data_IF_617059929384
#
_entry.id   IF_617059929384
#
_cell.length_a   1.000
_cell.length_b   1.000
_cell.length_c   1.000
_cell.angle_alpha   90.00
_cell.angle_beta   90.00
_cell.angle_gamma   90.00
#
_symmetry.space_group_name_H-M   'P 1'
#
loop_
_entity.id
_entity.type
_entity.pdbx_description
1 polymer ?
#
# COMPACT_ATOMS: atom_id res chain seq x y z
N UNK A 1 -9.72 7.62 6.39
CA UNK A 1 -9.46 6.16 5.77
C UNK A 1 -10.66 5.36 5.48
N UNK A 2 -12.29 6.53 5.59
CA UNK A 2 -13.14 5.03 5.41
C UNK A 2 -13.60 5.27 3.91
N UNK A 3 -13.07 6.26 3.28
CA UNK A 3 -13.53 5.73 1.78
C UNK A 3 -12.75 5.10 1.20
N UNK A 4 -11.77 4.98 1.06
CA UNK A 4 -10.19 4.34 0.47
C UNK A 4 -11.02 2.95 1.34
N UNK A 5 -11.40 2.42 1.77
CA UNK A 5 -11.90 1.28 2.06
C UNK A 5 -12.43 0.32 1.00
N UNK A 6 -13.29 0.96 0.49
CA UNK A 6 -13.95 0.33 -0.40
C UNK A 6 -13.23 0.06 -1.76
N UNK A 7 -12.33 0.63 -2.06
CA UNK A 7 -10.92 -0.01 -2.77
C UNK A 7 -10.44 -1.33 -2.20
N UNK A 8 -9.85 -0.99 -0.74
CA UNK A 8 -8.95 -1.84 -0.70
C UNK A 8 -9.69 -3.45 0.25
N UNK A 9 -10.79 -3.50 0.71
CA UNK A 9 -11.51 -4.69 1.13
C UNK A 9 -11.76 -5.61 0.08
N UNK A 10 -12.30 -5.25 -1.16
CA UNK A 10 -12.18 -6.10 -2.55
C UNK A 10 -10.81 -6.30 -2.95
N UNK A 11 -10.03 -5.61 -3.09
CA UNK A 11 -8.42 -5.91 -3.46
C UNK A 11 -7.59 -6.89 -2.63
N UNK A 12 -8.05 -6.74 -1.20
CA UNK A 12 -7.46 -8.13 -0.77
C UNK A 12 -8.04 -9.41 -0.88
N UNK A 13 -9.62 -9.44 -1.29
CA UNK A 13 -10.22 -10.43 -1.71
C UNK A 13 -9.52 -11.53 -2.80
N UNK A 14 -9.58 -10.34 -3.80
CA UNK A 14 -8.40 -10.70 -5.07
C UNK A 14 -7.16 -11.12 -4.78
N UNK A 15 -6.49 -10.59 -4.03
CA UNK A 15 -5.29 -11.01 -3.44
C UNK A 15 -4.68 -12.29 -2.62
N UNK A 16 -5.92 -12.48 -1.69
CA UNK A 16 -5.97 -14.06 -1.12
C UNK A 16 -6.37 -14.59 -2.20
N UNK A 17 -7.46 -14.50 -3.14
CA UNK A 17 -7.49 -15.28 -4.27
C UNK A 17 -6.43 -15.58 -5.09
N UNK A 18 -5.52 -15.13 -5.77
CA UNK A 18 -4.09 -14.97 -6.25
C UNK A 18 -3.48 -16.15 -5.32
N UNK A 19 -2.86 -15.77 -4.26
CA UNK A 19 -2.01 -16.67 -2.65
C UNK A 19 -2.61 -18.14 -2.80
N UNK A 20 -4.13 -18.62 -2.91
CA UNK A 20 -4.45 -19.60 -3.21
C UNK A 20 -3.50 -20.05 -3.96
N UNK A 21 -3.97 -19.60 -5.51
CA UNK A 21 -3.41 -20.15 -6.96
C UNK A 21 -2.40 -20.40 -7.45
N UNK A 22 -1.03 -19.25 -6.95
CA UNK A 22 -0.41 -19.20 -6.82
C UNK A 22 0.41 -20.40 -5.98
N UNK A 23 -0.02 -20.79 -4.85
CA UNK A 23 -0.17 -22.00 -4.12
C UNK A 23 -0.22 -23.29 -4.28
N UNK A 24 -1.19 -23.40 -4.91
CA UNK A 24 -1.64 -24.40 -5.89
C UNK A 24 -0.61 -24.75 -7.14
N UNK A 25 -0.29 -23.91 -7.70
CA UNK A 25 0.21 -24.17 -8.71
C UNK A 25 1.69 -23.99 -8.36
N UNK A 26 2.66 -23.84 -7.04
CA UNK A 26 3.78 -24.44 -6.46
C UNK A 26 3.53 -25.83 -6.41
N UNK A 27 2.89 -26.10 -5.63
CA UNK A 27 1.87 -27.71 -5.02
C UNK A 27 2.24 -28.07 -6.44
N UNK A 28 1.49 -28.00 -7.38
CA UNK A 28 1.82 -28.64 -8.71
C UNK A 28 2.92 -28.60 -9.48
N UNK A 29 3.97 -27.90 -8.51
CA UNK A 29 5.50 -27.49 -9.45
C UNK A 29 4.97 -27.14 -10.52
N UNK A 30 4.76 -25.99 -10.86
CA UNK A 30 4.66 -25.27 -12.06
C UNK A 30 4.67 -24.07 -12.03
N UNK A 31 5.72 -23.70 -11.31
CA UNK A 31 6.70 -22.30 -11.17
C UNK A 31 6.36 -21.42 -12.41
N UNK A 32 6.82 -21.42 -13.78
CA UNK A 32 5.90 -20.75 -14.44
C UNK A 32 5.02 -20.06 -14.26
N UNK A 33 3.65 -21.09 -14.41
CA UNK A 33 2.40 -20.53 -14.20
C UNK A 33 2.03 -20.18 -12.82
N UNK A 34 2.76 -20.18 -11.86
CA UNK A 34 2.42 -19.77 -10.73
C UNK A 34 2.76 -18.24 -11.06
N UNK A 35 4.04 -17.63 -11.61
CA UNK A 35 4.45 -16.42 -11.95
C UNK A 35 3.26 -15.82 -13.05
N UNK A 36 3.22 -16.32 -13.89
CA UNK A 36 2.21 -15.24 -15.01
C UNK A 36 0.91 -15.34 -13.94
N UNK A 37 0.39 -16.12 -13.51
CA UNK A 37 -0.85 -16.19 -12.09
C UNK A 37 -0.89 -14.93 -11.18
N UNK A 38 0.49 -15.51 -10.69
CA UNK A 38 0.66 -13.68 -9.61
C UNK A 38 0.68 -12.63 -10.75
N UNK A 39 1.54 -12.53 -11.66
CA UNK A 39 1.54 -10.95 -12.73
C UNK A 39 -0.13 -10.84 -13.10
N UNK A 40 -0.75 -11.61 -12.83
CA UNK A 40 -2.35 -11.28 -13.82
C UNK A 40 -3.19 -10.57 -12.42
N UNK A 41 -2.91 -11.76 -10.89
CA UNK A 41 -3.90 -10.85 -10.11
C UNK A 41 -3.02 -9.66 -9.79
N UNK A 42 -2.02 -9.38 -9.46
CA UNK A 42 -1.23 -7.98 -9.54
C UNK A 42 -2.01 -7.07 -10.40
N UNK A 43 -1.78 -7.21 -11.21
CA UNK A 43 -2.59 -6.38 -12.57
C UNK A 43 -4.15 -5.96 -12.42
N UNK A 44 -4.58 -6.94 -12.04
CA UNK A 44 -6.44 -6.33 -11.70
C UNK A 44 -6.57 -6.39 -10.56
N UNK A 45 -5.63 -6.45 -9.56
CA UNK A 45 -5.67 -4.94 -7.78
C UNK A 45 -5.11 -4.26 -8.31
N UNK A 46 -4.31 -3.82 -9.39
CA UNK A 46 -3.79 -2.40 -9.77
C UNK A 46 -5.02 -2.12 -10.89
N UNK A 47 -5.25 -2.30 -11.77
CA UNK A 47 -6.42 -1.78 -12.29
C UNK A 47 -7.75 -1.50 -11.20
N UNK A 48 -8.00 -2.53 -10.43
CA UNK A 48 -9.47 -2.25 -10.06
C UNK A 48 -8.82 -1.09 -8.89
N UNK A 49 -8.33 -1.12 -8.54
CA UNK A 49 -7.97 -0.31 -6.89
C UNK A 49 -7.18 1.07 -7.74
N UNK A 50 -6.84 1.08 -8.86
CA UNK A 50 -6.55 2.57 -9.84
C UNK A 50 -7.83 3.22 -10.33
N UNK A 51 -8.69 2.05 -10.70
CA UNK A 51 -9.95 2.81 -10.92
C UNK A 51 -10.94 3.30 -9.91
N UNK A 52 -11.18 2.30 -9.16
CA UNK A 52 -11.83 2.98 -8.07
C UNK A 52 -11.02 4.47 -7.57
N UNK A 53 -9.65 4.60 -7.31
CA UNK A 53 -8.89 5.56 -7.04
C UNK A 53 -9.74 7.08 -7.57
N UNK A 54 -9.41 6.88 -8.92
CA UNK A 54 -9.43 7.67 -9.82
C UNK A 54 -11.18 8.17 -9.79
N UNK A 55 -12.18 6.98 -9.48
CA UNK A 55 -13.36 7.58 -9.71
C UNK A 55 -13.89 8.17 -8.40
N UNK A 56 -13.12 7.68 -7.27
CA UNK A 56 -13.36 8.61 -5.75
C UNK A 56 -12.39 9.80 -6.14
N UNK A 57 -11.53 9.87 -6.61
CA UNK A 57 -11.12 11.64 -6.95
C UNK A 57 -11.61 12.60 -7.78
N UNK A 58 -12.19 11.57 -9.05
CA UNK A 58 -13.36 12.50 -9.35
C UNK A 58 -14.46 12.99 -9.35
N UNK A 59 -15.26 12.00 -8.06
CA UNK A 59 -16.46 12.05 -7.99
C UNK A 59 -16.51 12.62 -5.73
N UNK A 60 -15.08 12.89 -5.20
CA UNK A 60 -14.93 13.60 -3.97
C UNK A 60 -15.77 14.71 -3.34
N UNK A 61 -16.12 15.53 -4.19
CA UNK A 61 -16.69 16.58 -3.89
C UNK A 61 -18.36 16.09 -3.58
N UNK A 62 -18.51 15.41 -3.80
CA UNK A 62 -19.72 14.76 -4.23
C UNK A 62 -20.17 13.68 -3.19
N UNK A 63 -18.73 12.70 -3.37
CA UNK A 63 -18.72 11.32 -2.29
C UNK A 63 -18.32 11.86 -0.62
N UNK A 64 -17.85 13.07 -0.90
CA UNK A 64 -17.68 13.32 1.21
C UNK A 64 -19.08 14.06 1.11
N UNK A 65 -19.29 15.02 1.22
CA UNK A 65 -20.43 15.53 1.51
C UNK A 65 -21.20 14.29 2.25
N UNK A 66 -21.61 13.45 2.69
CA UNK A 66 -22.73 12.48 3.30
C UNK A 66 -22.04 12.33 4.18
N UNK A 67 -20.80 11.91 4.58
CA UNK A 67 -19.78 11.73 5.53
C UNK A 67 -19.46 12.88 6.17
N UNK A 68 -19.77 13.77 5.99
CA UNK A 68 -19.49 15.42 6.67
C UNK A 68 -20.92 15.82 7.51
N UNK A 69 -21.09 15.31 8.83
CA UNK A 69 -21.97 16.05 9.84
C UNK A 69 -21.50 16.46 10.88
N UNK A 70 -22.03 18.05 10.99
CA UNK A 70 -21.60 18.57 12.24
C UNK A 70 -21.51 20.46 11.50
N UNK A 71 -21.51 21.38 12.75
CA UNK A 71 -21.35 22.90 12.64
C UNK A 71 -19.91 23.24 12.20
N UNK A 72 -19.59 22.82 11.42
CA UNK A 72 -17.96 22.82 11.22
C UNK A 72 -18.49 23.81 9.41
N UNK A 73 -17.06 24.28 9.09
CA UNK A 73 -16.98 24.65 7.68
C UNK A 73 -17.33 23.38 6.68
N UNK A 74 -18.23 23.20 6.27
CA UNK A 74 -18.83 22.00 5.81
C UNK A 74 -17.77 22.05 3.87
N UNK A 75 -18.06 23.39 3.59
CA UNK A 75 -17.35 23.48 2.41
C UNK A 75 -15.27 23.65 2.05
N UNK A 76 -15.09 24.48 3.65
CA UNK A 76 -13.54 24.00 3.60
C UNK A 76 -13.02 22.45 4.16
N UNK A 77 -13.82 21.43 4.71
CA UNK A 77 -13.69 19.90 4.84
C UNK A 77 -13.74 19.06 3.48
N UNK A 78 -14.73 19.41 2.37
CA UNK A 78 -14.90 19.40 1.42
C UNK A 78 -14.11 19.24 0.27
N UNK A 79 -13.43 20.85 0.18
CA UNK A 79 -12.66 20.91 -0.77
C UNK A 79 -10.97 20.30 -0.05
N UNK A 80 -10.87 20.23 0.87
CA UNK A 80 -9.64 19.50 1.77
C UNK A 80 -9.97 17.88 1.62
N UNK A 81 -10.53 17.51 1.55
CA UNK A 81 -11.32 15.98 0.93
C UNK A 81 -10.84 15.63 0.09
N UNK A 82 -11.38 16.43 -1.36
CA UNK A 82 -11.55 16.13 -2.43
C UNK A 82 -9.67 16.30 -2.53
N UNK A 83 -9.18 16.96 -2.15
CA UNK A 83 -7.63 16.82 -2.36
C UNK A 83 -6.90 15.73 -2.24
N UNK A 84 -7.38 15.51 -0.60
CA UNK A 84 -6.81 14.87 -0.15
C UNK A 84 -7.11 13.05 -1.39
N UNK A 85 -8.18 13.05 -2.02
CA UNK A 85 -8.73 12.36 -2.67
C UNK A 85 -8.10 11.83 -3.88
N UNK A 86 -7.18 12.79 -4.24
CA UNK A 86 -6.38 13.07 -5.65
C UNK A 86 -5.33 12.53 -5.47
N UNK A 87 -4.68 12.68 -3.88
CA UNK A 87 -3.35 12.25 -3.31
C UNK A 87 -3.48 10.45 -3.18
N UNK A 88 -5.13 10.09 -2.62
CA UNK A 88 -5.33 8.49 -2.71
C UNK A 88 -5.17 7.94 -3.78
N UNK A 89 -5.37 8.37 -4.64
CA UNK A 89 -5.55 7.83 -6.09
C UNK A 89 -4.35 7.61 -6.32
N UNK A 90 -3.43 8.14 -6.85
CA UNK A 90 -1.80 8.50 -6.47
C UNK A 90 -1.53 7.10 -5.89
N UNK A 91 -1.13 7.47 -4.23
CA UNK A 91 -0.68 6.14 -3.81
C UNK A 91 -1.53 4.71 -3.60
N UNK A 92 -2.62 4.47 -4.25
CA UNK A 92 -3.44 3.18 -4.38
C UNK A 92 -2.88 2.23 -5.19
N UNK A 93 -2.16 2.73 -6.36
CA UNK A 93 -1.65 1.81 -7.14
C UNK A 93 -0.52 1.18 -6.83
N UNK A 94 0.43 1.93 -5.91
CA UNK A 94 1.28 1.45 -5.02
C UNK A 94 1.20 0.33 -4.25
N UNK A 95 -0.06 1.22 -3.32
CA UNK A 95 -0.60 -0.01 -2.37
C UNK A 95 -1.20 -1.46 -2.78
N UNK A 96 -2.09 -1.06 -4.35
CA UNK A 96 -2.06 -2.57 -5.27
C UNK A 96 -1.19 -3.47 -5.57
N UNK A 97 0.30 -2.62 -5.91
CA UNK A 97 1.45 -3.73 -5.92
C UNK A 97 1.69 -4.27 -4.60
N UNK A 98 1.84 -3.52 -3.52
CA UNK A 98 2.26 -4.18 -2.96
C UNK A 98 1.21 -5.14 -2.12
N UNK A 99 0.26 -5.18 -2.06
CA UNK A 99 -0.83 -5.92 -1.76
C UNK A 99 -0.72 -7.26 -2.66
N UNK A 100 -0.82 -7.62 -3.79
CA UNK A 100 -0.48 -8.11 -4.51
C UNK A 100 0.75 -9.12 -4.46
N UNK A 101 1.80 -8.20 -4.38
CA UNK A 101 2.68 -8.63 -4.49
C UNK A 101 3.07 -9.45 -3.10
N UNK A 102 2.69 -8.91 -1.98
CA UNK A 102 2.90 -9.67 -0.72
C UNK A 102 1.87 -10.89 -0.71
N UNK A 103 0.60 -10.94 -0.75
CA UNK A 103 -0.10 -12.04 -1.16
C UNK A 103 0.55 -12.92 -1.98
N UNK A 104 1.22 -12.95 -2.90
CA UNK A 104 1.86 -13.94 -3.94
C UNK A 104 2.90 -14.74 -3.58
N UNK A 105 3.70 -13.54 -2.81
CA UNK A 105 4.93 -13.96 -2.17
C UNK A 105 4.92 -15.32 -1.27
N UNK A 106 3.64 -14.45 -0.34
CA UNK A 106 3.50 -15.56 0.81
C UNK A 106 2.54 -17.07 0.68
N UNK A 107 1.94 -16.86 -1.13
CA UNK A 107 1.33 -18.33 -1.31
C UNK A 107 2.85 -19.05 -1.81
N UNK A 108 3.80 -18.31 -2.30
CA UNK A 108 5.11 -18.56 -2.84
C UNK A 108 6.00 -19.42 -1.99
N UNK A 109 5.78 -18.77 -0.54
CA UNK A 109 6.32 -19.64 0.76
C UNK A 109 7.40 -18.43 0.87
N UNK A 110 7.61 -17.33 0.39
CA UNK A 110 8.40 -15.99 0.69
C UNK A 110 7.96 -15.35 1.44
N UNK A 111 7.54 -16.18 3.03
CA UNK A 111 6.85 -14.97 3.90
C UNK A 111 7.35 -14.17 4.76
N UNK A 112 9.07 -14.71 5.00
CA UNK A 112 10.14 -13.80 5.76
C UNK A 112 10.37 -12.67 4.77
N UNK A 113 10.30 -12.72 3.63
CA UNK A 113 10.83 -10.93 2.53
C UNK A 113 9.58 -10.01 2.93
N UNK A 114 8.40 -10.07 2.75
CA UNK A 114 7.47 -9.27 2.81
C UNK A 114 7.45 -8.54 4.05
N UNK A 115 7.36 -9.91 5.35
CA UNK A 115 7.52 -9.43 6.76
C UNK A 115 8.77 -8.26 7.09
N UNK A 116 9.85 -8.82 6.77
CA UNK A 116 11.10 -8.17 6.88
C UNK A 116 10.96 -7.11 6.45
N UNK A 117 10.81 -6.57 5.22
CA UNK A 117 10.57 -5.26 4.57
C UNK A 117 9.71 -4.35 4.56
N UNK A 118 8.48 -5.11 5.93
CA UNK A 118 8.01 -4.42 6.30
C UNK A 118 7.89 -3.66 7.62
N UNK A 119 8.62 -4.28 8.67
CA UNK A 119 9.23 -4.06 9.68
C UNK A 119 10.44 -2.78 9.64
N UNK A 120 11.70 -3.27 8.75
CA UNK A 120 12.79 -2.14 8.50
C UNK A 120 11.98 -1.19 7.97
N UNK A 121 10.94 -1.21 6.75
CA UNK A 121 10.54 0.01 6.23
C UNK A 121 9.61 1.05 7.26
N UNK A 122 8.87 0.09 8.47
CA UNK A 122 8.16 0.91 9.00
C UNK A 122 8.99 1.93 10.30
N UNK A 123 9.81 0.66 10.82
CA UNK A 123 10.55 1.54 12.05
C UNK A 123 11.88 2.09 11.65
N UNK A 124 12.87 2.06 10.36
CA UNK A 124 13.67 2.77 10.17
C UNK A 124 13.37 4.08 8.80
N UNK A 125 12.71 3.77 8.19
CA UNK A 125 11.91 4.27 6.97
C UNK A 125 10.99 5.36 7.33
N UNK A 126 9.25 4.91 7.79
CA UNK A 126 8.42 5.48 7.73
C UNK A 126 8.40 6.87 9.46
N UNK A 127 9.00 5.62 10.78
CA UNK A 127 8.35 6.48 11.51
C UNK A 127 9.58 7.54 11.81
N UNK A 128 10.96 7.20 11.16
CA UNK A 128 11.88 8.50 11.49
C UNK A 128 11.33 9.54 10.54
N UNK A 129 10.78 9.54 9.38
CA UNK A 129 10.75 10.20 8.38
C UNK A 129 9.56 10.72 8.42
N UNK A 130 8.90 10.44 9.51
CA UNK A 130 7.36 11.23 10.11
C UNK A 130 7.93 11.85 10.90
N UNK A 131 8.52 11.51 12.31
CA UNK A 131 9.02 12.72 12.97
C UNK A 131 10.13 14.02 12.14
N UNK A 132 10.60 13.70 11.26
CA UNK A 132 11.51 14.68 10.95
C UNK A 132 10.72 15.61 10.30
N UNK A 133 9.95 15.43 9.56
CA UNK A 133 8.88 15.98 8.21
C UNK A 133 7.75 17.04 9.64
N UNK A 134 7.31 16.33 10.25
CA UNK A 134 5.83 16.62 10.73
C UNK A 134 6.63 17.75 11.87
N UNK A 135 7.35 17.31 12.61
CA UNK A 135 6.83 18.45 14.11
C UNK A 135 8.21 19.39 13.62
N UNK A 136 8.30 20.50 13.80
CA UNK A 136 8.22 21.77 13.98
C UNK A 136 9.72 21.98 15.45
N UNK A 137 10.74 22.71 15.02
CA UNK A 137 11.90 22.38 15.59
C UNK A 137 11.93 22.86 17.25
N UNK A 138 12.30 21.84 17.98
CA UNK A 138 11.92 22.24 19.14
C UNK A 138 11.03 21.14 20.04
N UNK A 139 9.74 20.82 18.75
CA UNK A 139 8.42 20.09 18.88
C UNK A 139 8.68 18.89 19.07
N UNK A 140 9.75 17.93 18.37
CA UNK A 140 9.76 16.50 18.14
C UNK A 140 10.02 15.85 18.99
N UNK A 141 9.84 14.63 19.58
CA UNK A 141 9.52 13.64 20.46
C UNK A 141 11.46 13.07 20.65
N UNK A 142 11.63 13.42 19.46
CA UNK A 142 13.13 13.06 19.98
C UNK A 142 14.21 14.25 19.10
N UNK A 143 15.36 15.01 19.99
CA UNK A 143 16.13 15.79 19.46
C UNK A 143 17.51 15.36 18.73
N UNK A 144 17.76 14.53 18.40
CA UNK A 144 18.79 13.95 17.22
C UNK A 144 18.11 13.66 16.21
N UNK A 145 17.08 14.09 15.57
CA UNK A 145 16.44 14.39 14.49
C UNK A 145 16.36 15.70 13.87
N UNK A 146 16.62 15.72 12.65
CA UNK A 146 16.17 17.25 12.07
C UNK A 146 14.35 17.22 12.05
N UNK A 147 14.12 18.61 12.48
CA UNK A 147 12.52 19.28 12.50
C UNK A 147 11.97 20.08 11.76
N UNK A 148 11.74 20.06 10.61
CA UNK A 148 11.13 20.90 9.37
C UNK A 148 9.77 21.40 9.50
N UNK A 149 8.90 20.83 10.26
CA UNK A 149 7.75 21.43 11.26
C UNK A 149 6.79 21.54 9.81
N UNK A 150 6.82 20.28 8.50
CA UNK A 150 5.46 20.81 7.73
C UNK A 150 4.32 19.86 8.29
N UNK A 151 4.17 19.85 9.39
CA UNK A 151 2.83 18.92 10.15
C UNK A 151 2.21 17.66 9.38
N UNK A 152 0.99 18.01 9.69
CA UNK A 152 0.24 16.53 8.80
C UNK A 152 0.82 16.47 7.51
N UNK A 153 1.40 17.66 6.70
CA UNK A 153 1.46 17.58 5.16
C UNK A 153 3.40 16.75 5.44
N UNK A 154 3.89 16.66 6.18
CA UNK A 154 5.46 16.00 6.58
C UNK A 154 4.72 14.46 6.53
N UNK A 155 3.37 14.34 7.48
CA UNK A 155 3.33 12.67 7.12
C UNK A 155 3.08 12.16 6.43
N UNK A 156 2.48 12.87 5.62
CA UNK A 156 1.75 12.45 4.38
C UNK A 156 2.73 11.74 3.26
N UNK A 157 3.68 12.58 3.39
CA UNK A 157 5.06 12.97 2.55
C UNK A 157 5.77 11.61 2.84
N UNK A 158 5.81 11.05 4.22
CA UNK A 158 6.29 9.78 4.83
C UNK A 158 5.27 9.17 4.02
N UNK A 159 4.31 9.12 4.39
CA UNK A 159 3.13 7.45 4.13
C UNK A 159 3.66 7.27 2.55
N UNK A 160 3.73 8.06 1.81
CA UNK A 160 3.77 7.82 0.33
C UNK A 160 4.91 7.55 0.07
N UNK A 161 6.19 7.85 0.46
CA UNK A 161 7.40 7.31 0.27
C UNK A 161 7.42 6.16 0.97
N UNK A 162 7.20 5.65 1.86
CA UNK A 162 7.24 4.48 2.77
C UNK A 162 6.22 3.14 1.76
N UNK A 163 5.12 3.82 1.56
CA UNK A 163 4.26 2.88 0.41
C UNK A 163 5.17 2.59 -0.80
N UNK A 164 5.90 3.78 -1.72
CA UNK A 164 6.05 3.36 -2.58
C UNK A 164 7.57 2.75 -2.80
N UNK A 165 8.09 2.68 -1.59
CA UNK A 165 9.80 1.97 -1.12
C UNK A 165 9.26 0.25 -1.39
N UNK A 166 8.06 0.62 -0.31
CA UNK A 166 7.45 -0.76 0.12
C UNK A 166 7.26 -2.03 -0.93
N UNK A 167 6.20 -0.81 -2.00
CA UNK A 167 5.88 -1.67 -3.06
C UNK A 167 6.79 -1.88 -4.19
N UNK A 168 7.44 -1.29 -4.70
CA UNK A 168 8.69 -1.38 -5.31
C UNK A 168 9.93 -2.52 -4.54
N UNK A 169 9.98 -3.04 -3.20
CA UNK A 169 11.14 -4.13 -2.83
C UNK A 169 10.23 -5.24 -3.42
N UNK A 170 8.91 -4.84 -2.80
CA UNK A 170 8.49 -6.39 -2.81
C UNK A 170 8.15 -6.53 -4.49
N UNK A 171 7.74 -5.63 -5.44
CA UNK A 171 7.46 -5.49 -6.94
C UNK A 171 8.96 -6.40 -7.74
N UNK A 172 10.41 -5.69 -6.90
CA UNK A 172 11.39 -6.36 -7.43
C UNK A 172 12.05 -7.64 -6.97
N UNK A 173 11.48 -8.27 -5.75
CA UNK A 173 11.61 -9.55 -5.06
C UNK A 173 10.49 -10.18 -6.11
N UNK A 174 9.03 -10.25 -6.47
CA UNK A 174 8.66 -10.76 -6.92
C UNK A 174 9.38 -11.18 -8.93
N UNK A 175 9.77 -10.18 -9.03
CA UNK A 175 10.44 -9.99 -10.53
C UNK A 175 11.74 -10.21 -10.64
N UNK A 176 12.27 -10.40 -9.47
CA UNK A 176 13.56 -11.25 -9.81
C UNK A 176 13.78 -12.87 -9.46
N UNK A 177 12.38 -13.33 -9.52
CA UNK A 177 12.10 -14.88 -9.53
C UNK A 177 13.18 -15.61 -7.99
N UNK A 178 13.79 -14.89 -7.35
CA UNK A 178 14.35 -15.76 -6.45
C UNK A 178 13.25 -16.49 -5.61
N UNK A 179 12.28 -16.29 -5.31
CA UNK A 179 11.28 -16.93 -4.94
C UNK A 179 11.10 -18.36 -5.09
N UNK A 180 11.36 -18.61 -6.22
CA UNK A 180 11.12 -19.77 -7.34
C UNK A 180 12.38 -20.96 -6.61
N UNK A 181 13.20 -20.54 -5.99
CA UNK A 181 14.63 -20.93 -5.55
C UNK A 181 14.10 -21.93 -3.79
N UNK A 182 12.66 -21.15 -3.48
CA UNK A 182 12.18 -21.41 -2.08
C UNK A 182 12.07 -23.22 -2.64
N UNK A 183 12.39 -24.23 -1.85
CA UNK A 183 11.63 -25.41 -1.06
C UNK A 183 10.69 -25.56 -0.42
N UNK A 184 9.87 -25.76 -0.18
CA UNK A 184 8.90 -25.98 0.87
C UNK A 184 9.75 -27.66 1.34
N UNK A 185 9.62 -27.48 2.53
CA UNK A 185 10.22 -28.33 3.34
C UNK A 185 8.98 -29.72 2.82
N UNK A 186 9.00 -30.42 2.38
CA UNK A 186 8.42 -31.46 2.48
C UNK A 186 9.05 -32.62 3.51
N UNK A 187 8.28 -32.78 4.58
CA UNK A 187 8.84 -33.91 6.07
C UNK A 187 7.34 -35.09 5.68
#
# INVERSE_FOLDING_TARGET
>A
MMLTSVSYMPAIGLALAGTTLVGQSIGANDRDWAARLGNRVILICMAYMGAIGILLALLGGHAIRPFVSGEGNVELVTDLGAKLLWIAALYQVSDAVNLGCAFCLRGAGDVKFPAVMLLLLSWFGFVPLTHILTFAPGEGLVDFLPQYGLGATGSWIAAVVYICLLSLSLWARWQSGRWRRITLATT
#
